data_IF_523256998174
#
_entry.id   IF_523256998174
#
_cell.length_a   1.000
_cell.length_b   1.000
_cell.length_c   1.000
_cell.angle_alpha   90.00
_cell.angle_beta   90.00
_cell.angle_gamma   90.00
#
_symmetry.space_group_name_H-M   'P 1'
#
loop_
_entity.id
_entity.type
_entity.pdbx_description
1 polymer ?
#
# COMPACT_ATOMS: atom_id res chain seq x y z
N UNK A 1 -21.15 57.51 -10.11
CA UNK A 1 -20.57 57.17 -8.56
C UNK A 1 -19.00 55.85 -8.84
N UNK A 2 -18.10 56.12 -8.61
CA UNK A 2 -17.62 54.68 -8.34
C UNK A 2 -18.02 53.84 -6.79
N UNK A 3 -18.50 52.44 -7.11
CA UNK A 3 -18.69 51.83 -5.50
C UNK A 3 -17.27 51.47 -4.95
N UNK A 4 -17.42 51.84 -3.77
CA UNK A 4 -16.06 51.03 -2.61
C UNK A 4 -17.11 50.01 -2.02
N UNK A 5 -16.13 49.21 -1.80
CA UNK A 5 -16.31 47.54 -1.64
C UNK A 5 -15.83 47.90 -0.04
N UNK A 6 -16.61 47.09 0.92
CA UNK A 6 -16.71 47.12 2.50
C UNK A 6 -16.76 46.03 2.49
N UNK A 7 -15.42 45.33 3.98
CA UNK A 7 -15.88 44.07 4.15
C UNK A 7 -17.11 43.65 5.07
N UNK A 8 -17.23 42.27 4.82
CA UNK A 8 -18.58 41.59 5.29
C UNK A 8 -18.00 41.22 6.60
N UNK A 9 -17.08 40.90 6.93
CA UNK A 9 -16.60 40.64 8.31
C UNK A 9 -15.67 41.14 8.91
N UNK A 10 -15.08 40.99 9.98
CA UNK A 10 -14.52 41.73 11.35
C UNK A 10 -13.11 42.01 10.81
N UNK A 11 -12.71 40.70 10.33
CA UNK A 11 -11.25 40.69 9.98
C UNK A 11 -10.92 41.33 8.49
N UNK A 12 -9.91 42.01 9.14
CA UNK A 12 -9.35 42.89 7.72
C UNK A 12 -8.30 42.30 6.87
N UNK A 13 -7.21 41.48 7.67
CA UNK A 13 -6.18 40.91 7.48
C UNK A 13 -6.42 40.13 5.84
N UNK A 14 -5.35 40.30 5.37
CA UNK A 14 -5.19 39.53 4.09
C UNK A 14 -4.48 38.31 4.39
N UNK A 15 -4.83 37.68 4.61
CA UNK A 15 -4.12 36.00 5.47
C UNK A 15 -4.92 35.19 4.60
N UNK A 16 -4.20 33.62 4.15
CA UNK A 16 -5.01 32.59 3.36
C UNK A 16 -6.15 31.92 3.67
N UNK A 17 -6.75 32.38 5.18
CA UNK A 17 -8.48 32.15 5.58
C UNK A 17 -9.02 33.27 5.59
N UNK A 18 -8.57 34.34 5.08
CA UNK A 18 -9.56 35.67 4.83
C UNK A 18 -9.09 35.91 2.92
N UNK A 19 -9.26 35.34 2.50
CA UNK A 19 -9.17 35.23 0.53
C UNK A 19 -10.60 35.83 0.42
N UNK A 20 -10.94 36.57 -0.47
CA UNK A 20 -11.99 37.14 -0.69
C UNK A 20 -12.06 37.54 -2.59
N UNK A 21 -13.12 37.41 -3.67
CA UNK A 21 -12.96 38.15 -4.78
C UNK A 21 -14.21 38.82 -4.67
N UNK A 22 -14.36 40.01 -5.79
CA UNK A 22 -15.45 41.00 -6.27
C UNK A 22 -15.84 40.12 -7.01
N UNK A 23 -17.45 40.29 -6.83
CA UNK A 23 -18.66 39.64 -7.73
C UNK A 23 -19.68 40.56 -7.54
N UNK A 24 -20.56 40.41 -8.51
CA UNK A 24 -21.57 41.39 -9.42
C UNK A 24 -22.56 40.51 -8.55
N UNK A 25 -23.35 41.29 -7.69
CA UNK A 25 -25.02 40.59 -7.66
C UNK A 25 -25.68 40.63 -8.90
N UNK A 26 -27.20 39.84 -9.09
CA UNK A 26 -27.87 39.75 -9.91
C UNK A 26 -28.70 41.49 -9.86
N UNK A 27 -28.88 42.15 -8.68
CA UNK A 27 -29.12 43.35 -8.84
C UNK A 27 -28.26 44.37 -9.16
N UNK A 28 -27.06 44.37 -9.70
CA UNK A 28 -26.09 44.65 -10.26
C UNK A 28 -24.49 45.85 -9.15
N UNK A 29 -24.95 45.34 -7.84
CA UNK A 29 -24.14 45.86 -6.92
C UNK A 29 -22.71 44.90 -6.34
N UNK A 30 -21.49 45.32 -6.55
CA UNK A 30 -20.33 44.57 -6.59
C UNK A 30 -20.22 44.33 -4.74
N UNK A 31 -20.05 43.13 -4.52
CA UNK A 31 -19.94 42.71 -3.26
C UNK A 31 -18.19 41.62 -3.08
N UNK A 32 -18.02 41.43 -1.63
CA UNK A 32 -16.95 40.90 -1.55
C UNK A 32 -17.71 39.21 -1.53
N UNK A 33 -17.09 38.21 -1.95
CA UNK A 33 -17.20 36.66 -1.94
C UNK A 33 -15.94 36.18 -0.90
N UNK A 34 -16.28 35.55 0.17
CA UNK A 34 -15.28 34.91 0.75
C UNK A 34 -15.03 34.10 0.35
N UNK A 35 -13.48 33.24 -0.26
CA UNK A 35 -13.68 32.08 -0.56
C UNK A 35 -12.68 30.96 0.54
N UNK A 36 -13.09 30.16 0.29
CA UNK A 36 -12.92 28.49 1.25
C UNK A 36 -11.40 28.40 0.74
N UNK A 37 -10.39 28.01 1.16
CA UNK A 37 -8.76 27.88 1.62
C UNK A 37 -9.23 26.69 0.35
N UNK A 38 -8.00 26.54 -0.49
CA UNK A 38 -8.14 25.22 -1.80
C UNK A 38 -7.90 23.79 -0.96
N UNK A 39 -8.72 23.15 -1.46
CA UNK A 39 -8.55 21.62 -1.30
C UNK A 39 -7.23 20.97 -2.08
N UNK A 40 -6.29 19.99 -1.11
CA UNK A 40 -5.37 19.59 -1.57
C UNK A 40 -5.93 17.85 -1.94
N UNK A 41 -5.32 17.06 -2.99
CA UNK A 41 -5.42 16.04 -3.10
C UNK A 41 -3.92 15.03 -2.57
N UNK A 42 -3.95 14.06 -1.73
CA UNK A 42 -2.20 13.38 -1.22
C UNK A 42 -1.82 13.17 -2.60
N UNK A 43 -0.37 12.55 -1.85
CA UNK A 43 0.89 12.79 -2.83
C UNK A 43 1.53 11.65 -2.96
N UNK A 44 1.92 10.74 -3.55
CA UNK A 44 2.69 9.32 -3.19
C UNK A 44 3.67 9.62 -2.48
N UNK A 45 3.76 8.85 -1.65
CA UNK A 45 4.76 8.54 -0.47
C UNK A 45 5.97 8.52 -1.12
N UNK A 46 6.34 7.68 -2.26
CA UNK A 46 7.73 7.56 -3.10
C UNK A 46 8.32 8.97 -3.95
N UNK A 47 7.03 8.77 -4.69
CA UNK A 47 7.14 9.78 -6.18
C UNK A 47 6.91 11.19 -5.80
N UNK A 48 6.33 11.36 -4.64
CA UNK A 48 5.70 12.98 -4.37
C UNK A 48 4.50 12.88 -5.51
N UNK A 49 4.14 12.43 -6.72
CA UNK A 49 3.37 13.23 -7.49
C UNK A 49 1.97 12.27 -7.00
N UNK A 50 1.01 13.52 -7.34
CA UNK A 50 -0.16 13.71 -7.28
C UNK A 50 -1.20 12.25 -7.31
N UNK A 51 -1.98 11.26 -6.22
CA UNK A 51 -2.66 10.40 -6.39
C UNK A 51 -3.91 10.54 -7.15
N UNK A 52 -4.02 9.51 -8.38
CA UNK A 52 -5.27 9.48 -8.58
C UNK A 52 -6.43 9.44 -8.32
N UNK A 53 -7.67 9.17 -9.03
CA UNK A 53 -9.13 8.93 -7.93
C UNK A 53 -9.48 8.95 -6.68
N UNK A 54 -8.52 10.34 -6.03
CA UNK A 54 -9.05 10.76 -4.76
C UNK A 54 -9.32 11.98 -4.95
N UNK A 55 -10.58 12.46 -4.38
CA UNK A 55 -11.00 13.47 -4.47
C UNK A 55 -10.72 14.42 -3.34
N UNK A 56 -10.14 15.99 -3.81
CA UNK A 56 -9.61 16.48 -3.05
C UNK A 56 -10.34 17.16 -2.26
N UNK A 57 -9.86 17.04 -0.62
CA UNK A 57 -10.29 17.68 0.40
C UNK A 57 -9.53 17.89 1.37
N UNK A 58 -10.17 18.95 2.57
CA UNK A 58 -9.49 19.30 3.68
C UNK A 58 -9.30 18.51 5.05
N UNK A 59 -8.33 18.64 5.86
CA UNK A 59 -8.57 17.43 6.55
C UNK A 59 -9.84 17.13 7.60
N UNK A 60 -10.56 18.14 7.84
CA UNK A 60 -12.16 18.10 8.40
C UNK A 60 -12.84 17.36 7.15
N UNK A 61 -13.14 17.84 6.13
CA UNK A 61 -13.73 17.08 5.19
C UNK A 61 -12.99 15.63 4.72
N UNK A 62 -12.32 15.48 4.89
CA UNK A 62 -11.64 14.22 4.67
C UNK A 62 -11.56 12.70 5.36
N UNK A 63 -12.22 13.65 6.93
CA UNK A 63 -12.30 12.58 8.10
C UNK A 63 -13.91 12.16 8.21
N UNK A 64 -14.65 13.19 7.53
CA UNK A 64 -15.92 12.55 7.13
C UNK A 64 -16.46 12.02 5.75
N UNK A 65 -15.38 12.01 4.94
CA UNK A 65 -15.43 11.45 3.58
C UNK A 65 -15.75 9.94 3.72
N UNK A 66 -16.72 9.49 2.83
CA UNK A 66 -16.84 7.89 2.76
C UNK A 66 -15.15 7.42 1.84
N UNK A 67 -15.21 6.12 2.40
CA UNK A 67 -13.48 5.34 2.08
C UNK A 67 -13.47 5.14 0.94
N UNK A 68 -14.18 5.43 -0.29
CA UNK A 68 -14.19 5.10 -1.78
C UNK A 68 -13.92 6.42 -2.34
N UNK A 69 -13.76 7.79 -1.54
CA UNK A 69 -12.98 8.73 -2.08
C UNK A 69 -12.14 9.49 -1.20
N UNK A 70 -11.70 8.24 -0.50
CA UNK A 70 -10.18 8.74 0.51
C UNK A 70 -9.29 7.82 -0.43
N UNK A 71 -9.46 6.68 -0.85
CA UNK A 71 -8.61 5.36 -0.95
C UNK A 71 -9.35 4.98 -2.65
N UNK A 72 -8.14 4.67 -3.48
CA UNK A 72 -8.25 3.58 -4.69
C UNK A 72 -8.24 2.08 -4.23
N UNK A 73 -9.23 1.21 -4.42
CA UNK A 73 -9.55 -0.21 -4.45
C UNK A 73 -8.03 -0.52 -5.18
N UNK A 74 -7.04 -1.07 -4.47
CA UNK A 74 -5.53 -1.33 -4.73
C UNK A 74 -4.77 -1.53 -4.11
N UNK A 75 -3.75 -2.29 -3.70
CA UNK A 75 -2.67 -2.49 -3.33
C UNK A 75 -1.66 -1.23 -2.71
N UNK A 76 -1.82 -0.93 -1.97
CA UNK A 76 -1.04 0.19 -1.08
C UNK A 76 -2.18 1.57 -2.30
N UNK A 77 -3.79 1.43 -2.61
CA UNK A 77 -4.39 2.47 -2.82
C UNK A 77 -4.36 3.72 -1.55
N UNK A 78 -3.98 5.16 -2.37
CA UNK A 78 -4.32 6.06 -1.43
C UNK A 78 -2.68 6.40 -0.65
N UNK A 79 -2.08 5.40 -0.96
CA UNK A 79 -0.55 5.90 -0.50
C UNK A 79 0.53 6.12 -1.20
N UNK A 80 1.13 4.98 -2.45
CA UNK A 80 1.27 5.12 -3.63
C UNK A 80 0.50 5.08 -4.92
N UNK A 81 1.40 6.00 -5.85
CA UNK A 81 1.03 5.58 -7.38
C UNK A 81 0.85 4.33 -8.14
N UNK A 82 0.51 4.17 -9.03
CA UNK A 82 0.51 2.93 -9.74
C UNK A 82 1.46 2.42 -10.62
N UNK A 83 2.91 3.24 -10.70
CA UNK A 83 3.80 3.31 -11.22
C UNK A 83 4.38 3.03 -10.33
N UNK A 84 4.83 3.52 -8.72
CA UNK A 84 5.90 2.71 -7.59
C UNK A 84 5.23 1.91 -7.37
N UNK A 85 4.12 1.61 -7.41
CA UNK A 85 3.55 -0.36 -7.02
C UNK A 85 4.19 -1.01 -8.18
N UNK A 86 3.90 -0.70 -8.77
CA UNK A 86 4.35 -1.73 -10.24
C UNK A 86 6.19 -1.95 -10.10
N UNK A 87 6.84 -0.84 -9.41
CA UNK A 87 8.36 -0.88 -9.55
C UNK A 87 8.37 -1.96 -8.45
N UNK A 88 7.37 -2.03 -7.20
CA UNK A 88 8.21 -2.16 -5.93
C UNK A 88 7.56 -3.79 -6.27
N UNK A 89 6.63 -4.49 -6.80
CA UNK A 89 6.19 -5.39 -7.47
C UNK A 89 7.29 -6.25 -7.94
N UNK A 90 7.68 -5.79 -9.28
CA UNK A 90 9.09 -6.23 -9.91
C UNK A 90 10.32 -6.26 -9.59
N UNK A 91 10.13 -5.21 -8.58
CA UNK A 91 11.86 -5.71 -7.52
C UNK A 91 11.72 -6.43 -6.73
N UNK A 92 10.18 -6.66 -6.02
CA UNK A 92 10.67 -8.16 -4.87
C UNK A 92 10.89 -9.52 -6.07
N UNK A 93 10.09 -8.99 -6.66
CA UNK A 93 10.27 -10.43 -7.59
C UNK A 93 11.94 -10.84 -8.07
N UNK A 94 12.36 -9.39 -8.97
CA UNK A 94 13.67 -9.99 -9.39
C UNK A 94 14.42 -10.14 -8.12
N UNK A 95 14.48 -9.97 -6.77
CA UNK A 95 15.15 -9.93 -5.25
C UNK A 95 15.38 -11.78 -5.06
N UNK A 96 13.98 -12.08 -5.16
CA UNK A 96 13.62 -13.19 -4.77
C UNK A 96 14.28 -14.18 -5.84
N UNK A 97 13.88 -13.94 -6.91
CA UNK A 97 14.95 -14.63 -8.20
C UNK A 97 16.51 -14.86 -7.89
N UNK A 98 16.83 -13.61 -7.47
CA UNK A 98 18.95 -13.55 -7.62
C UNK A 98 18.89 -14.69 -5.90
N UNK A 99 17.82 -14.68 -5.03
CA UNK A 99 18.23 -15.19 -3.89
C UNK A 99 18.27 -17.12 -4.53
N UNK A 100 17.14 -17.28 -5.12
CA UNK A 100 16.99 -18.44 -5.63
C UNK A 100 18.04 -18.90 -6.30
N UNK A 101 18.27 -18.64 -7.60
CA UNK A 101 20.00 -18.43 -8.19
C UNK A 101 21.06 -18.36 -7.09
N UNK A 102 21.28 -17.80 -6.19
CA UNK A 102 22.33 -18.19 -5.62
C UNK A 102 22.45 -18.67 -4.38
N UNK A 103 21.45 -19.11 -4.28
CA UNK A 103 20.97 -20.41 -3.32
C UNK A 103 21.49 -21.83 -4.02
N UNK A 104 20.97 -22.08 -5.29
CA UNK A 104 21.23 -22.97 -6.25
C UNK A 104 22.54 -23.40 -6.63
N UNK A 105 23.27 -22.09 -6.67
CA UNK A 105 24.78 -22.05 -7.10
C UNK A 105 25.74 -22.45 -5.93
N UNK A 106 25.03 -22.06 -4.51
CA UNK A 106 26.05 -22.56 -3.60
C UNK A 106 26.03 -23.98 -3.58
N UNK A 107 24.69 -25.02 -3.61
CA UNK A 107 24.41 -25.73 -3.03
C UNK A 107 24.93 -26.63 -4.44
N UNK A 108 25.00 -26.29 -5.84
CA UNK A 108 26.22 -26.80 -6.74
C UNK A 108 27.90 -26.66 -6.77
N UNK A 109 28.11 -25.39 -5.77
CA UNK A 109 29.30 -25.89 -5.79
C UNK A 109 30.06 -26.36 -4.42
N UNK A 110 28.89 -26.85 -3.29
CA UNK A 110 29.05 -27.86 -2.04
C UNK A 110 29.61 -28.87 -2.76
N UNK A 111 30.79 -29.24 -2.42
CA UNK A 111 31.28 -30.26 -2.54
C UNK A 111 30.15 -31.90 -2.12
N UNK A 112 30.28 -32.85 -2.62
CA UNK A 112 29.48 -33.63 -1.67
C UNK A 112 30.42 -34.78 -0.31
N UNK A 113 29.34 -34.14 0.61
CA UNK A 113 30.33 -34.87 1.72
C UNK A 113 29.99 -36.56 1.70
N UNK A 114 31.87 -36.71 1.38
CA UNK A 114 32.08 -38.01 1.47
C UNK A 114 31.53 -38.51 2.98
N UNK A 115 30.24 -39.32 2.58
CA UNK A 115 29.37 -40.46 3.26
C UNK A 115 30.88 -41.37 3.93
N UNK A 116 31.29 -40.97 4.78
CA UNK A 116 32.05 -42.06 6.04
C UNK A 116 31.04 -43.43 5.78
N UNK A 117 31.52 -44.16 4.85
CA UNK A 117 31.10 -45.70 5.41
C UNK A 117 31.08 -45.73 6.93
N UNK A 118 29.80 -45.75 7.44
CA UNK A 118 30.20 -46.62 9.29
C UNK A 118 29.96 -48.07 8.70
N UNK A 119 30.83 -48.80 9.04
CA UNK A 119 30.91 -50.08 8.99
C UNK A 119 30.17 -50.32 9.86
N UNK A 120 28.87 -51.23 9.56
CA UNK A 120 28.04 -51.68 11.07
C UNK A 120 28.57 -52.75 10.39
N UNK A 121 29.33 -53.21 12.05
CA UNK A 121 29.21 -55.08 12.49
C UNK A 121 28.19 -55.46 12.71
N UNK A 122 27.62 -56.47 11.93
CA UNK A 122 26.53 -57.13 11.77
C UNK A 122 26.77 -57.83 13.23
N UNK A 123 25.77 -57.66 14.14
CA UNK A 123 25.33 -58.41 15.23
C UNK A 123 24.04 -58.89 15.12
N UNK A 124 23.96 -60.13 14.52
CA UNK A 124 22.67 -60.72 14.53
C UNK A 124 21.95 -61.04 16.06
N UNK A 125 20.76 -60.25 15.96
CA UNK A 125 19.85 -60.24 17.09
C UNK A 125 18.20 -60.43 16.76
N UNK A 126 17.61 -61.06 17.00
CA UNK A 126 16.67 -61.03 16.36
C UNK A 126 15.31 -60.08 17.41
N UNK A 127 14.34 -59.46 16.58
CA UNK A 127 13.89 -58.70 17.10
C UNK A 127 11.75 -58.81 16.52
N UNK A 128 10.51 -59.16 17.32
CA UNK A 128 9.84 -59.99 17.12
C UNK A 128 8.79 -58.64 16.46
N UNK A 129 8.17 -59.09 15.60
CA UNK A 129 7.52 -58.32 14.79
C UNK A 129 6.08 -58.24 15.96
N UNK A 130 5.92 -56.52 16.33
CA UNK A 130 4.35 -56.34 16.50
C UNK A 130 4.72 -54.19 16.52
N UNK A 131 3.45 -53.91 15.94
CA UNK A 131 3.17 -52.42 15.79
C UNK A 131 3.57 -51.16 14.76
N UNK A 132 2.95 -52.43 13.54
CA UNK A 132 2.43 -51.31 12.47
C UNK A 132 1.05 -51.23 12.81
N UNK A 133 1.04 -49.71 13.85
CA UNK A 133 -0.01 -49.15 13.36
C UNK A 133 0.05 -47.42 13.50
N UNK A 134 -0.58 -46.86 12.09
CA UNK A 134 -1.48 -45.65 11.85
C UNK A 134 -0.09 -44.46 11.77
N UNK A 135 0.59 -44.24 10.75
CA UNK A 135 0.33 -42.51 10.86
C UNK A 135 -0.17 -42.36 9.16
N UNK A 136 -1.13 -42.01 9.16
CA UNK A 136 -2.18 -41.37 8.39
C UNK A 136 -1.59 -40.54 7.58
N UNK A 137 -1.00 -40.14 6.43
CA UNK A 137 -0.59 -38.97 5.81
C UNK A 137 -1.80 -38.35 5.33
N UNK A 138 -1.50 -37.20 5.56
CA UNK A 138 -2.61 -36.03 5.24
C UNK A 138 -1.74 -35.36 3.90
N UNK A 139 -2.35 -35.09 3.18
CA UNK A 139 -1.83 -34.18 1.90
C UNK A 139 -2.26 -32.83 1.79
N UNK A 140 -1.11 -32.39 2.49
CA UNK A 140 -0.77 -30.74 1.82
C UNK A 140 -1.44 -30.15 0.87
N UNK A 141 -3.14 -29.55 0.73
CA UNK A 141 -3.29 -28.99 -0.01
C UNK A 141 -4.02 -28.69 0.89
N UNK A 142 -3.52 -26.84 1.22
CA UNK A 142 -4.39 -25.80 1.56
C UNK A 142 -3.53 -24.75 1.85
N UNK A 143 -2.71 -23.95 0.56
CA UNK A 143 -2.05 -22.73 0.95
C UNK A 143 -2.57 -21.78 0.25
N UNK A 144 -2.78 -22.18 -1.09
CA UNK A 144 -3.30 -20.96 -1.93
C UNK A 144 -4.82 -20.53 -2.27
N UNK A 145 -4.87 -20.75 -0.72
CA UNK A 145 -6.76 -19.95 -1.07
C UNK A 145 -6.73 -19.01 0.13
N UNK A 146 -5.76 -18.53 0.72
CA UNK A 146 -5.76 -17.61 1.71
C UNK A 146 -5.24 -16.19 1.05
N UNK A 147 -5.18 -15.79 0.05
CA UNK A 147 -5.01 -14.50 -0.19
C UNK A 147 -5.87 -13.52 -0.87
N UNK A 148 -6.89 -14.07 -0.92
CA UNK A 148 -8.50 -13.47 -1.66
C UNK A 148 -9.41 -13.41 -0.81
N UNK A 149 -9.51 -13.57 0.58
CA UNK A 149 -10.78 -13.08 1.37
C UNK A 149 -10.30 -12.39 2.76
N UNK A 150 -10.01 -10.76 2.23
CA UNK A 150 -9.91 -9.59 3.65
C UNK A 150 -10.67 -8.77 2.30
N UNK A 151 -12.38 -8.73 2.59
CA UNK A 151 -12.24 -7.06 2.35
C UNK A 151 -11.92 -6.15 2.95
#
# INVERSE_FOLDING_TARGET
MVQRLTFRRRLSYNSKSNQRRMVRTPGGKLVYQYLKKVKRVPKCGQCKERLRGITPARPMERSRMSRRKKTVTRVYGGVLCHKCVKERIVRAFLIEEQKIVVKVMKAGSAKPKKEKKMMVKRTSEQFPACLIRAFRFKPLRSFIFYVFHLR
#
